data_IF_479929754375
#
_entry.id   IF_479929754375
#
_cell.length_a   1.000
_cell.length_b   1.000
_cell.length_c   1.000
_cell.angle_alpha   90.00
_cell.angle_beta   90.00
_cell.angle_gamma   90.00
#
_symmetry.space_group_name_H-M   'P 1'
#
loop_
_entity.id
_entity.type
_entity.pdbx_description
1 polymer ?
#
# COMPACT_ATOMS: atom_id res chain seq x y z
N UNK A 1 -5.16 -11.31 13.32
CA UNK A 1 -4.79 -12.28 12.66
C UNK A 1 -2.99 -12.24 12.65
N UNK A 2 -2.30 -11.18 12.32
CA UNK A 2 -1.19 -11.56 12.19
C UNK A 2 -0.51 -10.86 13.59
N UNK A 3 -0.92 -10.06 14.81
CA UNK A 3 -0.21 -10.27 15.91
C UNK A 3 -0.37 -12.09 16.80
N UNK A 4 -1.33 -12.53 16.31
CA UNK A 4 -1.61 -13.97 16.95
C UNK A 4 -0.46 -14.79 16.27
N UNK A 5 0.04 -15.08 15.25
CA UNK A 5 1.32 -15.47 14.49
C UNK A 5 2.49 -14.74 15.05
N UNK A 6 2.90 -13.66 15.25
CA UNK A 6 4.02 -13.07 16.16
C UNK A 6 3.91 -13.98 17.93
N UNK A 7 2.45 -13.29 18.48
CA UNK A 7 2.93 -14.38 19.75
C UNK A 7 3.00 -15.80 19.46
N UNK A 8 2.66 -16.46 18.55
CA UNK A 8 3.19 -18.04 18.56
C UNK A 8 4.51 -18.31 18.09
N UNK A 9 4.91 -17.21 17.51
CA UNK A 9 6.37 -17.93 17.06
C UNK A 9 6.90 -16.54 18.10
N UNK A 10 6.85 -15.84 19.16
CA UNK A 10 7.55 -15.18 20.49
C UNK A 10 7.86 -16.82 21.30
N UNK A 11 6.56 -17.76 21.76
CA UNK A 11 6.20 -18.90 21.91
C UNK A 11 7.32 -20.10 22.05
N UNK A 12 7.08 -20.49 20.24
CA UNK A 12 7.60 -21.40 19.65
C UNK A 12 8.64 -21.75 18.78
N UNK A 13 9.15 -19.85 18.76
CA UNK A 13 10.66 -19.71 18.04
C UNK A 13 10.54 -19.76 16.61
N UNK A 14 11.29 -18.74 15.65
CA UNK A 14 11.22 -18.67 14.88
C UNK A 14 11.86 -20.20 13.96
N UNK A 15 12.73 -20.89 14.45
CA UNK A 15 12.58 -21.89 13.90
C UNK A 15 11.52 -22.98 12.81
N UNK A 16 10.08 -23.03 13.86
CA UNK A 16 9.13 -23.55 13.63
C UNK A 16 8.57 -23.03 12.29
N UNK A 17 8.99 -21.91 11.52
CA UNK A 17 8.35 -21.93 10.14
C UNK A 17 9.27 -22.89 9.28
N UNK A 18 10.13 -22.80 9.36
CA UNK A 18 11.35 -23.38 8.62
C UNK A 18 11.08 -25.40 8.50
N UNK A 19 9.99 -25.33 9.36
CA UNK A 19 9.86 -27.11 9.40
C UNK A 19 8.85 -27.33 9.08
N UNK A 20 8.65 -28.58 7.82
CA UNK A 20 7.65 -29.07 7.46
C UNK A 20 6.60 -29.35 8.34
N UNK A 21 4.99 -29.76 8.27
CA UNK A 21 4.05 -29.99 9.23
C UNK A 21 3.79 -30.50 9.06
N UNK A 22 2.92 -31.42 7.58
CA UNK A 22 1.97 -32.55 7.09
C UNK A 22 2.76 -32.40 5.51
N UNK A 23 2.86 -33.67 5.26
CA UNK A 23 3.24 -34.03 3.66
C UNK A 23 4.21 -32.84 2.57
N UNK A 24 5.26 -32.00 3.26
CA UNK A 24 5.81 -30.98 2.95
C UNK A 24 5.28 -29.58 3.27
N UNK A 25 4.14 -29.39 3.92
CA UNK A 25 4.02 -28.27 3.66
C UNK A 25 4.51 -27.65 4.57
N UNK A 26 4.69 -26.11 3.92
CA UNK A 26 5.36 -25.39 5.37
C UNK A 26 4.04 -24.40 5.49
N UNK A 27 4.30 -23.67 7.06
CA UNK A 27 3.83 -23.08 7.37
C UNK A 27 3.50 -21.81 6.40
N UNK A 28 4.40 -21.63 5.73
CA UNK A 28 4.65 -20.32 4.76
C UNK A 28 3.27 -20.48 3.99
N UNK A 29 3.50 -21.86 3.34
CA UNK A 29 2.18 -22.09 2.28
C UNK A 29 1.00 -22.01 2.44
N UNK A 30 0.59 -22.35 4.15
CA UNK A 30 -0.76 -22.01 5.03
C UNK A 30 -1.05 -20.78 5.17
N UNK A 31 -0.09 -19.95 5.67
CA UNK A 31 -0.47 -18.78 5.50
C UNK A 31 -1.01 -17.74 4.60
N UNK A 32 0.02 -18.02 3.03
CA UNK A 32 -0.60 -17.34 2.44
C UNK A 32 -1.73 -18.03 1.84
N UNK A 33 -2.09 -19.20 1.42
CA UNK A 33 -2.84 -19.68 1.01
C UNK A 33 -4.26 -19.15 1.64
N UNK A 34 -4.61 -19.13 3.32
CA UNK A 34 -5.27 -18.38 3.84
C UNK A 34 -5.35 -16.92 3.22
N UNK A 35 -4.12 -16.22 3.46
CA UNK A 35 -4.38 -14.54 3.02
C UNK A 35 -5.24 -15.02 1.89
N UNK A 36 -4.49 -15.26 0.39
CA UNK A 36 -5.24 -15.34 -1.09
C UNK A 36 -6.50 -15.93 -0.59
N UNK A 37 -6.84 -17.07 0.08
CA UNK A 37 -8.11 -17.56 -0.02
C UNK A 37 -9.32 -16.53 0.54
N UNK A 38 -9.05 -16.08 1.44
CA UNK A 38 -10.05 -14.98 2.63
C UNK A 38 -10.10 -13.80 1.05
N UNK A 39 -9.21 -12.97 0.78
CA UNK A 39 -8.97 -12.04 0.10
C UNK A 39 -10.14 -12.54 -1.42
N UNK A 40 -10.12 -13.50 -1.89
CA UNK A 40 -10.93 -13.92 -3.54
C UNK A 40 -11.95 -14.22 -2.82
N UNK A 41 -12.69 -15.13 -1.52
CA UNK A 41 -13.84 -15.28 -1.24
C UNK A 41 -14.42 -14.58 -0.68
N UNK A 42 -13.73 -14.38 0.13
CA UNK A 42 -14.79 -12.99 1.14
C UNK A 42 -14.91 -11.43 0.84
N UNK A 43 -13.02 -11.28 0.66
CA UNK A 43 -13.24 -9.62 0.80
C UNK A 43 -13.75 -8.80 -0.22
N UNK A 44 -12.77 -9.74 -1.57
CA UNK A 44 -13.17 -9.11 -2.89
C UNK A 44 -14.62 -9.64 -3.28
N UNK A 45 -15.39 -10.67 -3.01
CA UNK A 45 -16.64 -10.83 -3.85
C UNK A 45 -17.61 -9.93 -2.60
N UNK A 46 -17.46 -9.53 -1.77
CA UNK A 46 -18.61 -9.05 -0.55
C UNK A 46 -18.32 -7.35 -1.16
N UNK A 47 -17.25 -7.06 -1.46
CA UNK A 47 -16.93 -5.23 -2.11
C UNK A 47 -17.14 -5.39 -3.02
N UNK A 48 -16.94 -5.90 -3.99
CA UNK A 48 -17.86 -5.91 -5.28
C UNK A 48 -18.96 -6.05 -5.79
N UNK A 49 -20.16 -6.60 -4.59
CA UNK A 49 -21.34 -7.10 -4.07
C UNK A 49 -21.74 -5.77 -3.49
N UNK A 50 -20.95 -5.03 -2.70
CA UNK A 50 -21.62 -3.66 -2.01
C UNK A 50 -21.52 -2.64 -2.74
N UNK A 51 -20.42 -2.07 -4.15
CA UNK A 51 -20.24 -1.61 -5.31
C UNK A 51 -21.41 -1.92 -6.34
N UNK A 52 -21.91 -3.04 -6.80
CA UNK A 52 -23.21 -3.21 -7.88
C UNK A 52 -24.08 -2.81 -6.86
N UNK A 53 -24.38 -3.62 -5.70
CA UNK A 53 -25.93 -3.05 -4.67
C UNK A 53 -26.04 -1.18 -4.56
N UNK A 54 -24.60 -1.00 -4.44
CA UNK A 54 -24.70 0.77 -4.29
C UNK A 54 -25.30 1.25 -5.94
N UNK A 55 -25.00 0.76 -6.85
CA UNK A 55 -24.76 1.25 -8.44
C UNK A 55 -26.33 0.97 -8.20
N UNK A 56 -27.14 -0.56 -8.21
CA UNK A 56 -28.33 -0.42 -8.69
C UNK A 56 -29.40 0.02 -8.00
N UNK A 57 -28.96 0.26 -6.95
CA UNK A 57 -30.00 1.28 -5.57
C UNK A 57 -29.57 3.08 -5.73
N UNK A 58 -28.73 2.92 -6.58
CA UNK A 58 -28.47 5.00 -6.88
C UNK A 58 -27.93 5.52 -5.48
N UNK A 59 -28.02 4.41 -4.72
CA UNK A 59 -26.95 5.40 -3.31
C UNK A 59 -25.69 5.64 -3.63
N UNK A 60 -24.88 5.53 -4.48
CA UNK A 60 -23.70 5.62 -4.77
C UNK A 60 -22.86 7.75 -5.18
N UNK A 61 -22.25 7.63 -3.94
CA UNK A 61 -21.50 8.79 -4.17
C UNK A 61 -20.91 9.64 -5.10
N UNK A 62 -20.96 9.06 -6.01
CA UNK A 62 -20.43 9.26 -7.42
C UNK A 62 -21.72 8.77 -8.35
N UNK A 63 -21.84 9.53 -9.33
CA UNK A 63 -23.07 9.22 -10.44
C UNK A 63 -22.74 7.82 -11.32
N UNK A 64 -21.01 7.96 -11.73
CA UNK A 64 -20.43 7.34 -12.66
C UNK A 64 -19.63 5.83 -11.83
N UNK A 65 -19.99 4.61 -12.08
CA UNK A 65 -19.09 3.57 -11.84
C UNK A 65 -17.75 3.79 -12.17
N UNK A 66 -16.97 4.50 -13.00
CA UNK A 66 -15.75 5.00 -13.66
C UNK A 66 -15.33 5.82 -12.71
N UNK A 67 -16.01 6.77 -12.38
CA UNK A 67 -15.44 7.63 -11.32
C UNK A 67 -14.99 6.66 -9.56
N UNK A 68 -16.37 6.21 -9.35
CA UNK A 68 -16.21 5.17 -8.36
C UNK A 68 -15.11 4.16 -8.13
N UNK A 69 -14.92 3.56 -9.25
CA UNK A 69 -13.37 2.48 -9.75
C UNK A 69 -12.66 3.57 -10.01
N UNK A 70 -12.13 4.69 -10.40
CA UNK A 70 -10.79 6.11 -10.43
C UNK A 70 -9.85 5.39 -9.36
N UNK A 71 -10.48 5.40 -8.20
CA UNK A 71 -9.17 5.50 -7.02
C UNK A 71 -8.78 3.66 -7.14
N UNK A 72 -9.00 2.98 -7.69
CA UNK A 72 -8.32 1.78 -7.95
C UNK A 72 -7.12 1.68 -9.03
N UNK A 73 -7.13 2.56 -9.42
CA UNK A 73 -5.98 2.92 -10.94
C UNK A 73 -4.42 3.11 -10.09
N UNK A 74 -4.28 3.95 -9.34
CA UNK A 74 -2.99 4.12 -8.67
C UNK A 74 -2.57 2.79 -8.07
N UNK A 75 -3.10 2.44 -6.93
CA UNK A 75 -2.96 1.02 -6.56
C UNK A 75 -2.55 -0.22 -7.47
N UNK A 76 -3.47 -0.45 -8.50
CA UNK A 76 -3.48 -1.36 -9.47
C UNK A 76 -1.46 -1.31 -10.31
N UNK A 77 -1.41 0.62 -10.90
CA UNK A 77 -0.49 0.58 -11.34
C UNK A 77 0.74 0.24 -10.55
N UNK A 78 0.67 0.49 -9.46
CA UNK A 78 1.87 0.29 -8.44
C UNK A 78 2.16 -1.37 -8.16
N UNK A 79 1.11 -2.16 -8.23
CA UNK A 79 1.34 -3.78 -7.96
C UNK A 79 1.94 -3.69 -9.63
N UNK A 80 1.67 -3.79 -10.41
CA UNK A 80 2.06 -3.84 -12.17
C UNK A 80 3.83 -3.35 -12.08
N UNK A 81 3.64 -2.08 -11.66
CA UNK A 81 5.24 -1.84 -11.68
C UNK A 81 6.10 -2.09 -10.93
N UNK A 82 5.75 -2.58 -10.00
CA UNK A 82 6.22 -3.28 -8.77
C UNK A 82 6.91 -4.90 -9.56
N UNK A 83 5.69 -5.20 -10.19
CA UNK A 83 5.73 -6.82 -10.39
C UNK A 83 7.03 -6.71 -11.44
N UNK A 84 6.80 -5.75 -12.97
CA UNK A 84 7.42 -5.90 -14.07
C UNK A 84 9.32 -5.43 -13.19
N UNK A 85 8.94 -4.82 -12.28
CA UNK A 85 10.01 -4.79 -11.47
C UNK A 85 11.61 -5.73 -11.15
N UNK A 86 10.41 -6.73 -10.44
CA UNK A 86 11.44 -8.13 -9.88
C UNK A 86 12.17 -8.85 -11.19
N UNK A 87 10.59 -9.06 -11.97
CA UNK A 87 10.83 -9.82 -13.00
C UNK A 87 11.68 -9.25 -13.67
N UNK A 88 12.00 -7.97 -13.98
CA UNK A 88 13.10 -7.22 -14.95
C UNK A 88 14.45 -7.45 -14.83
N UNK A 89 14.51 -7.13 -13.10
CA UNK A 89 15.62 -7.02 -12.02
C UNK A 89 16.70 -7.58 -12.61
N UNK A 90 17.83 -7.55 -13.45
CA UNK A 90 18.94 -8.15 -13.10
C UNK A 90 19.88 -8.74 -12.33
N UNK A 91 19.82 -7.26 -11.09
CA UNK A 91 20.47 -7.95 -9.95
C UNK A 91 19.81 -8.54 -8.66
N UNK A 92 18.42 -8.64 -8.95
CA UNK A 92 17.56 -9.89 -8.22
C UNK A 92 17.46 -8.95 -7.21
N UNK A 93 16.88 -8.03 -6.76
CA UNK A 93 16.64 -6.98 -5.85
C UNK A 93 16.12 -6.97 -4.91
N UNK A 94 14.63 -8.26 -4.74
CA UNK A 94 13.99 -9.22 -4.08
C UNK A 94 14.89 -9.89 -3.56
N UNK A 95 15.63 -10.55 -3.51
CA UNK A 95 16.91 -11.67 -3.07
C UNK A 95 17.86 -10.57 -2.13
N UNK A 96 18.24 -9.95 -2.82
CA UNK A 96 19.37 -9.26 -2.03
C UNK A 96 18.52 -8.04 -1.17
N UNK A 97 17.55 -7.38 -1.35
CA UNK A 97 17.47 -6.73 -0.17
C UNK A 97 15.58 -6.14 0.18
N UNK A 98 15.14 -7.67 0.09
CA UNK A 98 13.44 -7.95 0.53
C UNK A 98 13.00 -6.76 1.18
N UNK A 99 13.50 -6.32 2.33
CA UNK A 99 12.69 -5.28 3.35
C UNK A 99 12.80 -4.00 2.61
N UNK A 100 13.55 -3.40 2.22
CA UNK A 100 13.79 -2.27 1.55
C UNK A 100 12.42 -2.07 0.55
N UNK A 101 12.39 -3.15 -0.46
CA UNK A 101 11.62 -3.07 -1.56
C UNK A 101 10.82 -3.15 -1.01
N UNK A 102 9.66 -3.97 -0.15
CA UNK A 102 8.42 -4.09 0.58
C UNK A 102 8.09 -2.88 1.34
N UNK A 103 9.23 -2.42 2.41
CA UNK A 103 9.13 -1.20 3.13
C UNK A 103 8.54 0.20 1.74
N UNK A 104 9.22 0.28 0.71
CA UNK A 104 9.13 0.75 -0.18
C UNK A 104 7.84 1.11 -1.37
N UNK A 105 7.36 -0.61 -1.49
CA UNK A 105 5.96 -0.68 -1.60
C UNK A 105 4.79 -0.07 -1.07
N UNK A 106 5.58 -0.63 0.30
CA UNK A 106 3.90 -0.49 1.62
C UNK A 106 3.97 1.08 1.35
N UNK A 107 5.17 1.57 1.89
CA UNK A 107 4.92 3.11 2.08
C UNK A 107 3.95 3.91 0.83
N UNK A 108 4.33 3.35 -0.35
CA UNK A 108 3.76 4.24 -1.83
C UNK A 108 2.57 4.13 -1.77
N UNK A 109 1.94 2.22 -1.57
CA UNK A 109 0.69 2.51 -1.09
C UNK A 109 -0.19 2.78 0.04
N UNK A 110 0.64 2.97 1.18
CA UNK A 110 -0.14 3.99 2.30
C UNK A 110 -0.05 5.50 1.89
N UNK A 111 0.43 5.92 1.11
CA UNK A 111 0.56 7.32 0.72
C UNK A 111 -0.60 7.52 -0.10
N UNK A 112 -0.71 6.75 -1.30
CA UNK A 112 -1.90 6.52 -1.86
C UNK A 112 -3.34 6.45 -1.12
N UNK A 113 -3.52 5.20 -0.49
CA UNK A 113 -4.48 5.15 0.59
C UNK A 113 -4.94 5.85 1.17
N UNK A 114 -3.83 6.55 2.03
CA UNK A 114 -4.54 8.05 2.81
C UNK A 114 -5.15 9.14 2.32
N UNK A 115 -4.37 9.68 0.83
CA UNK A 115 -5.18 10.22 0.06
C UNK A 115 -6.20 9.64 -0.32
N UNK A 116 -6.54 8.79 -0.78
CA UNK A 116 -8.11 7.76 -1.00
C UNK A 116 -8.86 8.21 0.14
N UNK A 117 -8.95 8.17 1.40
CA UNK A 117 -9.36 7.67 2.40
C UNK A 117 -9.52 9.89 2.72
N UNK A 118 -8.56 10.65 2.97
CA UNK A 118 -8.86 11.95 3.04
C UNK A 118 -9.81 12.69 1.73
N UNK A 119 -9.96 12.25 0.40
CA UNK A 119 -10.86 12.79 -0.49
C UNK A 119 -12.10 11.98 -0.58
N UNK A 120 -12.40 10.73 -0.09
CA UNK A 120 -13.31 10.33 0.62
C UNK A 120 -14.29 11.04 1.76
N UNK A 121 -13.97 11.53 2.30
CA UNK A 121 -13.88 11.78 3.42
C UNK A 121 -14.61 13.35 3.45
N UNK A 122 -13.71 14.08 2.57
CA UNK A 122 -13.84 15.61 2.67
C UNK A 122 -14.54 15.70 1.26
N UNK A 123 -14.83 14.44 0.73
CA UNK A 123 -15.92 14.62 -0.60
C UNK A 123 -15.57 15.53 -1.50
N UNK A 124 -14.44 15.68 -1.70
CA UNK A 124 -13.15 16.10 -2.88
C UNK A 124 -12.90 15.19 -3.87
N UNK A 125 -12.81 15.07 -4.75
CA UNK A 125 -12.43 14.39 -6.08
C UNK A 125 -11.03 13.47 -6.02
N UNK A 126 -10.64 12.68 -6.40
CA UNK A 126 -9.52 11.98 -5.97
C UNK A 126 -9.10 12.13 -7.40
N UNK A 127 -7.52 12.72 -7.44
CA UNK A 127 -6.42 12.55 -8.05
C UNK A 127 -6.23 10.98 -8.89
N UNK A 128 -6.59 10.81 -10.23
CA UNK A 128 -6.80 9.60 -10.56
C UNK A 128 -4.93 8.77 -10.31
N UNK A 129 -4.17 9.38 -10.69
CA UNK A 129 -2.48 9.16 -10.57
C UNK A 129 -1.64 10.08 -9.52
N UNK A 130 -1.31 8.92 -8.36
CA UNK A 130 -0.52 9.63 -7.50
C UNK A 130 0.88 10.23 -8.50
N UNK A 131 1.22 11.21 -7.65
CA UNK A 131 2.61 11.46 -8.16
C UNK A 131 3.84 11.30 -7.93
N UNK A 132 3.46 10.23 -6.78
CA UNK A 132 4.43 9.43 -6.27
C UNK A 132 5.20 8.13 -7.72
N UNK A 133 3.75 7.61 -7.97
CA UNK A 133 4.13 6.87 -9.25
C UNK A 133 5.33 7.26 -10.63
N UNK A 134 4.88 8.59 -10.33
CA UNK A 134 6.19 9.04 -11.50
C UNK A 134 7.84 8.67 -11.49
N UNK A 135 8.43 8.98 -10.43
CA UNK A 135 9.71 8.42 -10.06
C UNK A 135 9.57 6.70 -9.91
N UNK A 136 8.71 6.12 -9.33
CA UNK A 136 8.87 4.94 -9.75
C UNK A 136 8.58 4.32 -11.13
N UNK A 137 7.90 4.66 -11.88
CA UNK A 137 7.69 4.54 -13.81
C UNK A 137 9.25 4.89 -14.17
N UNK A 138 9.79 5.86 -13.81
CA UNK A 138 11.08 5.90 -14.52
C UNK A 138 12.04 5.08 -13.99
N UNK A 139 12.23 4.77 -12.65
CA UNK A 139 12.94 3.73 -12.36
C UNK A 139 13.06 2.53 -13.13
N UNK A 140 11.61 2.47 -12.81
CA UNK A 140 11.45 1.17 -13.62
C UNK A 140 11.50 0.76 -15.68
N UNK A 141 11.48 1.84 -16.10
CA UNK A 141 12.02 2.21 -17.43
C UNK A 141 13.97 2.13 -17.17
N UNK A 142 14.66 2.83 -16.82
CA UNK A 142 15.90 2.68 -16.36
C UNK A 142 16.51 0.99 -16.14
N UNK A 143 15.88 0.76 -15.45
CA UNK A 143 16.00 -0.66 -15.44
C UNK A 143 15.85 -1.87 -16.13
N UNK A 144 14.47 -2.05 -16.94
CA UNK A 144 13.71 -2.79 -18.13
C UNK A 144 14.95 -1.95 -19.96
N UNK A 145 15.19 -0.47 -19.37
CA UNK A 145 16.50 -0.56 -20.47
C UNK A 145 18.00 -1.01 -20.23
N UNK A 146 18.18 -1.37 -19.26
CA UNK A 146 19.54 -2.31 -18.80
C UNK A 146 20.66 -1.17 -18.65
N UNK A 147 20.18 0.16 -18.43
CA UNK A 147 21.12 1.09 -18.45
C UNK A 147 21.98 1.19 -17.65
N UNK A 148 21.66 0.28 -15.93
CA UNK A 148 22.49 0.55 -15.19
C UNK A 148 22.13 -0.34 -13.92
N UNK A 149 22.46 -1.50 -13.99
CA UNK A 149 22.57 -2.85 -13.36
C UNK A 149 22.88 -2.67 -12.53
N UNK A 150 24.24 -2.45 -12.15
CA UNK A 150 24.99 -2.44 -11.05
C UNK A 150 24.35 -0.78 -10.03
N UNK A 151 23.69 0.07 -10.52
CA UNK A 151 22.56 1.15 -9.39
C UNK A 151 21.64 1.08 -8.90
N UNK A 152 21.20 -0.35 -9.34
CA UNK A 152 19.66 -0.71 -9.09
C UNK A 152 19.61 -0.46 -7.40
N UNK A 153 20.37 -0.97 -6.93
CA UNK A 153 20.51 -1.10 -5.11
C UNK A 153 20.21 0.64 -4.99
N UNK A 154 20.95 1.49 -5.30
CA UNK A 154 21.39 2.74 -5.12
C UNK A 154 19.56 3.80 -5.50
N UNK A 155 19.44 3.23 -6.83
CA UNK A 155 17.97 4.06 -7.29
C UNK A 155 16.66 3.34 -6.35
N UNK A 156 17.23 1.82 -5.34
CA UNK A 156 16.13 1.22 -4.53
C UNK A 156 16.05 2.14 -3.15
N UNK A 157 17.15 2.42 -3.25
CA UNK A 157 17.45 3.15 -1.40
C UNK A 157 16.96 4.58 -1.87
N UNK A 158 17.21 5.54 -3.02
CA UNK A 158 16.80 6.80 -3.38
C UNK A 158 15.56 6.93 -3.66
N UNK A 159 14.81 5.87 -3.92
CA UNK A 159 13.46 5.94 -4.10
C UNK A 159 12.82 5.56 -3.26
N UNK A 160 13.12 4.68 -2.17
CA UNK A 160 12.60 4.59 -1.22
C UNK A 160 12.84 5.89 0.18
N UNK A 161 14.07 6.79 0.00
CA UNK A 161 13.86 7.69 1.18
C UNK A 161 12.81 9.02 0.40
N UNK A 162 12.77 9.22 -1.11
CA UNK A 162 11.80 9.69 -1.63
C UNK A 162 10.67 9.53 -1.24
N UNK A 163 10.66 8.43 -1.46
CA UNK A 163 8.99 7.81 -0.91
C UNK A 163 8.14 7.91 0.60
N UNK A 164 9.48 8.11 1.44
CA UNK A 164 9.33 7.85 2.67
C UNK A 164 9.40 9.47 3.82
N UNK A 165 9.83 10.51 2.90
CA UNK A 165 10.06 11.60 3.08
C UNK A 165 8.23 12.32 2.44
N UNK A 166 7.70 11.54 1.35
CA UNK A 166 6.98 12.18 0.61
C UNK A 166 5.61 11.50 1.61
N UNK A 167 5.52 11.00 1.99
CA UNK A 167 4.93 9.92 3.20
C UNK A 167 4.48 11.20 4.33
N UNK A 168 5.83 10.96 5.14
CA UNK A 168 6.08 11.80 6.43
C UNK A 168 5.19 13.36 6.02
N UNK A 169 5.62 13.78 4.83
CA UNK A 169 5.53 15.09 4.53
C UNK A 169 3.74 15.14 4.29
N UNK A 170 3.20 14.25 3.88
CA UNK A 170 2.00 14.53 3.14
C UNK A 170 1.15 14.29 5.04
N UNK A 171 1.69 13.36 5.55
CA UNK A 171 0.85 12.93 6.82
C UNK A 171 0.58 14.27 8.22
N UNK A 172 2.06 14.66 7.68
CA UNK A 172 2.27 15.86 8.73
C UNK A 172 0.94 17.19 8.33
N UNK A 173 1.11 17.64 6.51
CA UNK A 173 0.28 18.51 6.24
C UNK A 173 -1.15 18.48 6.56
N UNK A 174 -1.60 17.36 6.36
CA UNK A 174 -2.95 16.56 6.59
C UNK A 174 -3.09 16.84 7.86
N UNK A 175 -2.41 16.56 8.58
CA UNK A 175 -2.80 16.40 10.48
C UNK A 175 -2.57 18.63 10.49
N UNK A 176 -1.76 19.16 10.22
CA UNK A 176 -2.11 20.44 10.49
C UNK A 176 -3.13 21.46 10.01
N UNK A 177 -3.45 20.54 8.41
CA UNK A 177 -4.71 21.27 7.94
C UNK A 177 -5.89 20.61 9.09
N UNK A 178 -6.28 20.02 8.99
CA UNK A 178 -7.44 19.20 9.76
C UNK A 178 -7.25 19.77 11.50
N UNK A 179 -6.38 19.47 12.00
CA UNK A 179 -6.33 20.46 13.54
C UNK A 179 -6.51 22.14 13.21
N UNK A 180 -6.27 23.10 12.07
CA UNK A 180 -6.66 24.23 12.01
C UNK A 180 -7.93 23.74 11.95
N UNK A 181 -8.99 23.71 10.44
CA UNK A 181 -10.14 23.22 10.30
C UNK A 181 -11.13 23.11 11.32
N UNK A 182 -10.87 21.71 12.32
CA UNK A 182 -11.41 21.44 13.59
C UNK A 182 -10.72 22.70 14.96
N UNK A 183 -9.84 23.40 14.56
CA UNK A 183 -9.51 24.58 15.87
C UNK A 183 -9.56 23.28 17.17
N UNK A 184 -8.69 22.38 16.77
CA UNK A 184 -8.04 21.53 17.64
C UNK A 184 -7.20 21.10 17.93
N UNK A 185 -5.78 21.09 18.93
CA UNK A 185 -4.57 20.78 19.19
C UNK A 185 -4.71 19.12 18.62
N UNK A 186 -3.25 18.69 17.96
CA UNK A 186 -2.92 17.59 16.99
C UNK A 186 -2.43 16.85 18.86
N UNK A 187 -3.08 15.51 19.03
CA UNK A 187 -2.83 14.61 19.79
C UNK A 187 -2.93 15.34 21.62
N UNK A 188 -3.59 16.18 21.44
CA UNK A 188 -4.49 16.82 22.70
C UNK A 188 -5.97 16.96 22.88
N UNK A 189 -6.41 16.38 24.10
CA UNK A 189 -7.66 16.63 24.16
C UNK A 189 -8.36 17.85 24.45
N UNK A 190 -7.20 18.74 25.49
CA UNK A 190 -7.07 20.40 25.17
C UNK A 190 -8.13 20.87 23.98
N UNK A 191 -8.62 21.76 24.43
CA UNK A 191 -9.35 23.16 22.67
C UNK A 191 -8.58 24.08 23.12
N UNK A 192 -8.38 24.37 21.81
CA UNK A 192 -6.95 26.05 21.79
C UNK A 192 -8.74 26.94 22.65
N UNK A 193 -8.20 27.81 23.34
CA UNK A 193 -8.94 28.93 24.04
C UNK A 193 -9.16 29.60 22.95
N UNK A 194 -10.66 29.81 22.92
CA UNK A 194 -11.33 31.15 22.00
C UNK A 194 -10.79 32.44 22.76
N UNK A 195 -10.12 32.97 22.16
CA UNK A 195 -9.96 34.82 22.57
C UNK A 195 -10.39 35.14 21.15
#
# INVERSE_FOLDING_TARGET
>A
TISCVYLVTAVVGVEAWYKPIIYNVLYRDLFTTMIVGCALSVTLPMSLYNVFKGYRNNTLKHTTLYESMLPLISPVLLFILSTLWIFASPSQILETHPRLFYFMVGTTFANITCQLIVCQMSNTRCQPLSWLLVPLTLVVLVVVSGFAPDMEALLLVLLTTLVTIAHLHYGVRVVDQLSKHFSIYPFSLKKPSAD
#
